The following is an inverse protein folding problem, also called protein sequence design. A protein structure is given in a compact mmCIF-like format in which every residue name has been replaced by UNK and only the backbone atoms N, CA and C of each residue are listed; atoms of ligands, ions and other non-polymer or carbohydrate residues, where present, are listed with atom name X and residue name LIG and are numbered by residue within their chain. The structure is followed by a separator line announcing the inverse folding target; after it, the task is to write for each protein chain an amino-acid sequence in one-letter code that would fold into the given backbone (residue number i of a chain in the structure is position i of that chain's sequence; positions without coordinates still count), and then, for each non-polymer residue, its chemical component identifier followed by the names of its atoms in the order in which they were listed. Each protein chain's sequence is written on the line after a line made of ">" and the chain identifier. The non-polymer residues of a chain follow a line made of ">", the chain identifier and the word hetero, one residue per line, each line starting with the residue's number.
data_IF_673497029922
#
_entry.id   IF_673497029922
#
_cell.length_a   1.000
_cell.length_b   1.000
_cell.length_c   1.000
_cell.angle_alpha   90.00
_cell.angle_beta   90.00
_cell.angle_gamma   90.00
#
_symmetry.space_group_name_H-M   'P 1'
#
loop_
_entity.id
_entity.type
_entity.pdbx_description
1 polymer ?
#
# COMPACT_ATOMS: atom_id res chain seq x y z
N UNK A 1 -0.14 -37.27 -0.67
CA UNK A 1 -0.09 -38.49 0.40
C UNK A 1 0.08 -37.34 1.31
N UNK A 2 0.61 -36.44 1.45
CA UNK A 2 0.60 -35.44 3.05
C UNK A 2 -0.73 -35.38 3.98
N UNK A 3 -1.64 -35.42 3.02
CA UNK A 3 -3.27 -35.21 4.08
C UNK A 3 -3.50 -36.17 4.24
N UNK A 4 -2.98 -37.30 3.94
CA UNK A 4 -3.09 -38.92 4.44
C UNK A 4 -2.36 -39.31 6.19
N UNK A 5 -1.45 -38.24 6.45
CA UNK A 5 -0.84 -38.47 7.32
C UNK A 5 -0.89 -37.36 8.47
N UNK A 6 -1.82 -36.45 8.09
CA UNK A 6 -2.53 -35.51 8.89
C UNK A 6 -4.08 -35.96 9.43
N UNK A 7 -4.22 -37.08 8.35
CA UNK A 7 -5.73 -37.75 8.86
C UNK A 7 -5.54 -39.00 9.60
N UNK A 8 -4.90 -39.42 9.28
CA UNK A 8 -4.46 -40.90 10.43
C UNK A 8 -4.12 -40.35 11.26
N UNK A 9 -3.46 -39.14 11.83
CA UNK A 9 -4.03 -38.40 13.29
C UNK A 9 -5.32 -38.64 13.90
N UNK A 10 -6.37 -38.36 12.90
CA UNK A 10 -7.41 -37.49 13.76
C UNK A 10 -8.54 -39.16 13.96
N UNK A 11 -8.82 -40.07 13.71
CA UNK A 11 -8.93 -41.66 13.65
C UNK A 11 -9.47 -41.98 15.63
N UNK A 12 -8.60 -41.45 16.40
CA UNK A 12 -8.70 -41.56 17.89
C UNK A 12 -9.89 -40.48 18.61
N UNK A 13 -11.12 -41.63 19.29
CA UNK A 13 -12.21 -40.69 19.66
C UNK A 13 -11.77 -39.94 21.09
N UNK A 14 -11.46 -39.02 21.07
CA UNK A 14 -10.89 -37.70 22.03
C UNK A 14 -11.72 -36.22 21.47
N UNK A 15 -12.56 -35.76 22.32
CA UNK A 15 -12.64 -34.17 21.87
C UNK A 15 -11.54 -33.63 21.60
N UNK A 16 -11.26 -33.08 20.67
CA UNK A 16 -10.32 -32.21 20.19
C UNK A 16 -9.64 -31.25 21.24
N UNK A 17 -8.78 -31.06 22.32
CA UNK A 17 -8.64 -30.26 23.13
C UNK A 17 -8.36 -29.02 22.83
N UNK A 18 -8.32 -27.49 23.35
CA UNK A 18 -8.07 -26.46 22.33
C UNK A 18 -6.57 -26.44 22.75
N UNK A 19 -5.84 -26.97 23.34
CA UNK A 19 -4.04 -27.12 22.93
C UNK A 19 -4.00 -27.87 21.25
N UNK A 20 -5.00 -28.78 20.87
CA UNK A 20 -4.35 -29.82 19.47
C UNK A 20 -4.53 -28.54 18.41
N UNK A 21 -5.42 -27.89 18.25
CA UNK A 21 -5.90 -26.98 17.11
C UNK A 21 -4.56 -25.90 17.20
N UNK A 22 -4.00 -25.24 17.97
CA UNK A 22 -2.60 -24.54 18.10
C UNK A 22 -1.86 -24.99 17.97
N UNK A 23 -1.53 -26.14 18.78
CA UNK A 23 -0.23 -27.07 17.97
C UNK A 23 0.49 -27.55 16.49
N UNK A 24 -1.14 -27.39 15.86
CA UNK A 24 -0.93 -27.75 14.68
C UNK A 24 -0.92 -26.49 13.90
N UNK A 25 -1.34 -25.75 14.52
CA UNK A 25 -0.99 -24.25 13.63
C UNK A 25 -0.10 -23.72 13.56
N UNK A 26 0.57 -23.93 14.59
CA UNK A 26 1.80 -23.61 15.27
C UNK A 26 3.22 -24.66 14.11
N UNK A 27 2.79 -25.67 13.85
CA UNK A 27 3.83 -26.71 13.12
C UNK A 27 3.82 -26.44 11.75
N UNK A 28 2.62 -25.94 11.47
CA UNK A 28 2.69 -25.58 9.93
C UNK A 28 3.10 -24.38 9.62
N UNK A 29 3.22 -23.25 10.64
CA UNK A 29 3.40 -22.13 10.42
C UNK A 29 5.48 -22.39 10.30
N UNK A 30 5.76 -23.34 11.79
CA UNK A 30 7.03 -23.38 11.54
C UNK A 30 7.55 -24.33 10.34
N UNK A 31 7.09 -25.17 9.39
CA UNK A 31 7.09 -26.15 8.42
C UNK A 31 7.99 -24.68 7.39
N UNK A 32 6.32 -23.97 7.33
CA UNK A 32 7.01 -22.82 6.26
C UNK A 32 7.84 -21.76 6.53
N UNK A 33 7.97 -21.79 7.57
CA UNK A 33 9.44 -21.18 7.88
C UNK A 33 10.96 -21.73 7.85
N UNK A 34 10.78 -22.87 8.07
CA UNK A 34 11.88 -23.90 7.48
C UNK A 34 12.26 -23.51 6.13
N UNK A 35 10.71 -24.25 5.33
CA UNK A 35 11.30 -24.38 3.63
C UNK A 35 11.20 -22.58 3.05
N UNK A 36 11.37 -21.38 4.02
CA UNK A 36 11.71 -20.40 3.60
C UNK A 36 13.18 -20.03 3.94
N UNK A 37 13.67 -21.13 4.51
CA UNK A 37 15.07 -20.82 5.33
C UNK A 37 15.44 -21.85 4.46
N UNK A 38 15.29 -22.75 3.80
CA UNK A 38 16.15 -24.40 3.10
C UNK A 38 15.79 -23.19 1.46
N UNK A 39 15.19 -21.97 1.53
CA UNK A 39 15.09 -21.20 -0.41
C UNK A 39 14.37 -22.58 -0.71
N UNK A 40 13.19 -23.01 -1.08
CA UNK A 40 12.54 -23.80 -1.42
C UNK A 40 11.12 -22.48 -2.26
N UNK A 41 11.14 -22.87 -3.45
CA UNK A 41 10.40 -22.01 -4.39
C UNK A 41 9.22 -22.49 -3.86
N UNK A 42 8.28 -20.88 -3.69
CA UNK A 42 6.74 -21.52 -3.76
C UNK A 42 6.53 -22.24 -5.11
N UNK A 43 4.74 -22.65 -5.03
CA UNK A 43 4.18 -23.22 -6.06
C UNK A 43 3.64 -22.08 -6.88
N UNK A 44 3.29 -22.42 -7.61
CA UNK A 44 2.65 -21.48 -8.86
C UNK A 44 1.10 -22.23 -9.03
N UNK A 45 0.21 -21.40 -8.45
CA UNK A 45 -1.47 -21.88 -9.15
C UNK A 45 -2.23 -20.52 -10.14
N UNK A 46 -2.57 -21.18 -11.31
CA UNK A 46 -2.77 -20.15 -12.28
C UNK A 46 -1.90 -18.96 -11.92
N UNK A 47 -0.78 -19.53 -13.00
CA UNK A 47 0.16 -18.25 -12.79
C UNK A 47 1.07 -17.32 -11.67
N UNK A 48 -0.18 -17.74 -10.28
CA UNK A 48 0.09 -17.04 -9.26
C UNK A 48 0.56 -17.81 -8.23
N UNK A 49 1.98 -17.23 -7.59
CA UNK A 49 2.69 -17.42 -6.56
C UNK A 49 1.83 -18.37 -5.45
N UNK A 50 2.20 -19.40 -4.57
CA UNK A 50 1.32 -20.28 -3.45
C UNK A 50 1.94 -20.60 -2.63
N UNK A 51 1.46 -20.19 -1.56
CA UNK A 51 1.70 -21.40 0.01
C UNK A 51 0.84 -21.80 0.02
N UNK A 52 1.02 -23.11 0.84
CA UNK A 52 0.19 -24.00 1.54
C UNK A 52 0.05 -23.56 2.86
N UNK A 53 0.65 -22.47 3.51
CA UNK A 53 0.43 -22.37 4.45
C UNK A 53 -1.11 -22.19 5.22
N UNK A 54 -1.52 -21.40 3.86
CA UNK A 54 -2.92 -21.08 3.97
C UNK A 54 -4.38 -21.93 4.20
N UNK A 55 -4.06 -23.07 3.49
CA UNK A 55 -4.69 -23.74 2.73
C UNK A 55 -4.90 -25.00 3.87
N UNK A 56 -3.71 -25.09 4.51
CA UNK A 56 -3.57 -26.32 6.27
C UNK A 56 -3.77 -25.41 6.91
N UNK A 57 -4.14 -23.73 7.50
CA UNK A 57 -4.58 -23.09 8.28
C UNK A 57 -5.91 -23.56 8.37
N UNK A 58 -6.73 -22.97 7.15
CA UNK A 58 -8.26 -23.05 7.16
C UNK A 58 -8.90 -24.56 6.77
N UNK A 59 -7.78 -25.49 6.31
CA UNK A 59 -7.87 -27.10 6.91
C UNK A 59 -8.14 -27.40 8.07
N UNK A 60 -7.05 -26.77 8.91
CA UNK A 60 -7.38 -27.43 10.60
C UNK A 60 -8.50 -26.43 11.08
N UNK A 61 -8.77 -25.59 11.11
CA UNK A 61 -9.83 -24.80 11.75
C UNK A 61 -11.47 -25.27 11.13
N UNK A 62 -11.23 -25.38 10.04
CA UNK A 62 -12.75 -25.92 9.41
C UNK A 62 -12.58 -27.62 10.06
N UNK A 63 -12.22 -27.83 10.13
CA UNK A 63 -11.72 -29.47 10.42
C UNK A 63 -12.33 -29.74 12.05
N UNK A 64 -11.79 -28.71 12.81
CA UNK A 64 -12.02 -28.49 14.31
C UNK A 64 -13.46 -28.25 14.03
N UNK A 65 -13.53 -27.21 13.60
CA UNK A 65 -14.97 -26.53 13.41
C UNK A 65 -16.32 -27.97 13.36
N UNK A 66 -16.21 -28.59 11.71
CA UNK A 66 -17.17 -29.64 11.62
C UNK A 66 -16.98 -31.20 12.49
N UNK A 67 -15.95 -31.15 13.03
CA UNK A 67 -15.70 -32.68 13.97
C UNK A 67 -16.68 -32.15 15.38
N UNK A 68 -16.02 -30.76 16.16
CA UNK A 68 -17.42 -30.36 16.80
C UNK A 68 -18.32 -30.31 17.02
N UNK A 69 -19.37 -29.85 15.47
CA UNK A 69 -20.17 -29.47 15.33
C UNK A 69 -21.42 -31.50 15.24
N UNK A 70 -20.05 -32.13 14.54
CA UNK A 70 -20.89 -33.85 14.64
C UNK A 70 -20.77 -34.49 16.09
N UNK A 71 -20.47 -33.82 17.02
CA UNK A 71 -20.85 -33.89 18.48
C UNK A 71 -21.94 -33.44 19.09
N UNK A 72 -21.83 -32.15 18.76
CA UNK A 72 -23.05 -31.26 19.44
C UNK A 72 -22.74 -30.00 19.18
N UNK A 73 -24.22 -29.19 19.08
CA UNK A 73 -24.42 -27.65 18.21
C UNK A 73 -23.21 -27.04 19.11
N UNK A 74 -23.70 -27.22 20.75
CA UNK A 74 -23.15 -26.61 22.02
C UNK A 74 -21.28 -26.62 21.66
N UNK A 75 -20.81 -27.84 21.33
CA UNK A 75 -19.23 -27.83 21.38
C UNK A 75 -18.92 -27.18 19.86
N UNK A 76 -19.78 -27.32 18.57
CA UNK A 76 -19.85 -26.48 17.85
C UNK A 76 -19.76 -25.15 17.91
N UNK A 77 -20.51 -24.58 19.05
CA UNK A 77 -20.34 -23.32 19.54
C UNK A 77 -18.67 -22.81 20.77
N UNK A 78 -18.79 -23.80 21.18
CA UNK A 78 -17.27 -23.36 21.64
C UNK A 78 -16.56 -23.79 21.21
N UNK A 79 -15.88 -24.41 20.05
CA UNK A 79 -14.60 -24.48 19.36
C UNK A 79 -14.76 -23.26 18.56
N UNK A 80 -16.07 -23.09 18.25
CA UNK A 80 -15.70 -21.53 17.28
C UNK A 80 -15.56 -20.27 18.13
N UNK A 81 -15.92 -20.19 19.19
CA UNK A 81 -15.32 -19.06 20.28
C UNK A 81 -13.97 -19.51 20.61
N UNK A 82 -13.02 -20.76 20.38
CA UNK A 82 -11.75 -21.02 20.76
C UNK A 82 -10.88 -20.31 19.31
N UNK A 83 -11.19 -21.35 18.46
CA UNK A 83 -10.72 -20.36 16.98
C UNK A 83 -10.82 -18.80 16.93
N UNK A 84 -11.84 -18.16 17.19
CA UNK A 84 -11.68 -16.38 16.97
C UNK A 84 -10.65 -16.19 18.26
N UNK A 85 -10.08 -16.91 19.11
CA UNK A 85 -8.84 -16.30 19.59
C UNK A 85 -7.71 -17.07 19.30
N UNK A 86 -7.85 -17.96 18.91
CA UNK A 86 -6.13 -18.81 18.02
C UNK A 86 -5.91 -18.24 17.07
N UNK A 87 -7.16 -18.19 15.93
CA UNK A 87 -6.43 -17.96 14.86
C UNK A 87 -5.91 -16.00 14.75
N UNK A 88 -6.46 -14.97 15.40
CA UNK A 88 -5.99 -13.65 15.26
C UNK A 88 -4.22 -14.09 16.37
N UNK A 89 -4.05 -15.10 17.23
CA UNK A 89 -3.14 -14.91 17.39
C UNK A 89 -1.67 -15.99 16.86
N UNK A 90 -2.06 -16.98 15.91
CA UNK A 90 -1.06 -17.21 14.73
C UNK A 90 -0.99 -16.48 13.92
N UNK A 91 -1.94 -15.50 13.28
CA UNK A 91 -1.93 -14.72 12.30
C UNK A 91 -1.01 -13.83 12.82
N UNK A 92 -0.63 -13.45 14.08
CA UNK A 92 0.34 -12.53 14.64
C UNK A 92 1.71 -13.16 14.53
N UNK A 93 1.64 -14.30 14.86
CA UNK A 93 2.84 -15.35 14.90
C UNK A 93 3.55 -15.09 13.72
N UNK A 94 2.75 -15.56 12.43
CA UNK A 94 2.92 -15.90 11.00
C UNK A 94 3.47 -14.27 10.52
N UNK A 95 3.27 -13.19 11.01
CA UNK A 95 3.76 -12.08 10.69
C UNK A 95 4.85 -12.14 11.43
N UNK A 96 4.98 -12.19 12.32
CA UNK A 96 5.97 -12.11 12.91
C UNK A 96 7.42 -13.38 12.36
N UNK A 97 7.13 -14.52 12.13
CA UNK A 97 8.04 -15.47 11.19
C UNK A 97 8.37 -14.84 9.81
N UNK A 98 7.01 -13.76 9.42
CA UNK A 98 6.98 -13.35 8.23
C UNK A 98 8.66 -12.30 7.96
N UNK A 99 8.20 -10.96 8.92
CA UNK A 99 9.30 -10.19 9.37
C UNK A 99 10.74 -10.20 9.48
N UNK A 100 11.12 -11.38 10.21
CA UNK A 100 11.89 -12.05 10.38
C UNK A 100 12.60 -12.72 9.12
N UNK A 101 11.97 -13.42 7.97
CA UNK A 101 12.55 -13.65 6.81
C UNK A 101 13.02 -12.59 6.04
N UNK A 102 11.70 -11.55 5.48
CA UNK A 102 11.97 -10.76 5.43
C UNK A 102 13.27 -10.21 5.45
N UNK A 103 13.70 -9.59 7.23
CA UNK A 103 15.04 -9.29 6.94
C UNK A 103 16.56 -10.14 7.07
N UNK A 104 16.18 -11.40 6.53
CA UNK A 104 17.00 -12.46 6.81
C UNK A 104 17.55 -13.10 5.57
N UNK A 105 16.38 -13.15 4.67
CA UNK A 105 16.03 -14.14 3.67
C UNK A 105 16.68 -13.13 1.96
N UNK A 106 17.42 -11.93 2.70
CA UNK A 106 17.01 -10.61 1.28
C UNK A 106 18.55 -11.36 0.17
N UNK A 107 19.63 -12.23 0.27
CA UNK A 107 20.22 -13.04 -0.18
C UNK A 107 20.13 -14.60 -1.00
N UNK A 108 18.48 -14.78 -0.67
CA UNK A 108 17.95 -15.71 -1.46
C UNK A 108 17.66 -15.84 -2.42
N UNK A 109 17.45 -16.74 -3.34
CA UNK A 109 17.07 -16.97 -4.73
C UNK A 109 15.67 -16.83 -4.91
N UNK A 110 14.92 -17.66 -3.81
CA UNK A 110 13.79 -17.55 -4.52
C UNK A 110 12.97 -16.20 -3.39
N UNK A 111 13.94 -15.52 -2.84
CA UNK A 111 13.05 -14.60 -1.58
C UNK A 111 11.73 -14.10 -2.63
N UNK A 112 11.97 -13.08 -3.58
CA UNK A 112 10.65 -12.49 -3.80
C UNK A 112 9.80 -13.40 -4.18
N UNK A 113 9.55 -14.52 -5.03
CA UNK A 113 8.61 -15.43 -5.36
C UNK A 113 8.29 -15.83 -3.97
N UNK A 114 8.72 -16.21 -2.67
CA UNK A 114 8.30 -16.53 -1.26
C UNK A 114 7.45 -15.15 -0.69
N UNK A 115 8.26 -14.05 -0.83
CA UNK A 115 7.16 -12.60 -0.41
C UNK A 115 6.13 -12.52 -1.58
N UNK A 116 5.86 -12.66 -2.74
CA UNK A 116 5.00 -13.25 -3.06
C UNK A 116 3.75 -14.19 -2.92
N UNK A 117 4.05 -14.93 -2.86
CA UNK A 117 3.53 -16.14 -1.94
C UNK A 117 2.69 -16.21 -0.77
N UNK A 118 3.27 -15.34 0.13
CA UNK A 118 2.80 -14.85 1.32
C UNK A 118 1.93 -13.86 1.22
N UNK A 119 2.04 -12.54 0.57
CA UNK A 119 1.26 -11.68 0.31
C UNK A 119 -0.58 -12.61 -0.30
N UNK A 120 -0.08 -13.39 -1.10
CA UNK A 120 -1.45 -13.87 -1.63
C UNK A 120 -1.86 -14.94 -0.73
N UNK A 121 -1.49 -15.61 0.13
CA UNK A 121 -1.79 -16.32 1.05
C UNK A 121 -3.03 -15.29 1.59
N UNK A 122 -2.63 -13.91 2.13
CA UNK A 122 -3.88 -12.91 2.45
C UNK A 122 -5.52 -12.98 2.08
N UNK A 123 -5.24 -13.10 1.04
CA UNK A 123 -6.81 -13.27 -0.08
C UNK A 123 -7.92 -14.30 0.62
N UNK A 124 -6.79 -15.66 0.77
CA UNK A 124 -7.03 -17.07 1.07
C UNK A 124 -7.62 -16.56 2.72
N UNK A 125 -6.90 -16.08 3.69
CA UNK A 125 -7.37 -16.32 4.94
C UNK A 125 -8.84 -15.13 5.02
N UNK A 126 -8.48 -14.27 4.16
CA UNK A 126 -9.80 -13.07 4.33
C UNK A 126 -11.11 -13.80 3.63
N UNK A 127 -10.99 -13.92 2.73
CA UNK A 127 -12.44 -15.33 2.00
C UNK A 127 -12.81 -16.32 2.95
N UNK A 128 -12.16 -16.91 3.45
CA UNK A 128 -12.20 -17.92 4.66
C UNK A 128 -12.72 -17.73 5.84
N UNK A 129 -12.21 -16.14 6.66
CA UNK A 129 -13.03 -15.67 7.82
C UNK A 129 -14.17 -15.04 7.09
N UNK A 130 -14.20 -14.58 6.03
CA UNK A 130 -15.86 -13.49 5.49
C UNK A 130 -16.88 -14.75 5.56
N UNK A 131 -16.65 -16.03 4.85
CA UNK A 131 -17.80 -16.67 4.69
C UNK A 131 -17.83 -17.93 6.13
N UNK A 132 -17.25 -17.89 6.77
CA UNK A 132 -16.89 -19.10 7.58
C UNK A 132 -17.69 -18.65 9.02
N UNK A 133 -17.35 -16.95 9.56
CA UNK A 133 -17.38 -16.53 10.92
C UNK A 133 -18.13 -15.89 11.21
N UNK A 134 -19.28 -15.12 10.10
CA UNK A 134 -20.14 -14.34 10.11
C UNK A 134 -20.22 -13.05 11.39
N UNK A 135 -19.02 -12.57 11.47
CA UNK A 135 -18.29 -11.42 12.46
C UNK A 135 -18.92 -9.81 11.86
N UNK A 136 -18.84 -8.99 12.52
CA UNK A 136 -19.21 -7.81 11.75
C UNK A 136 -17.58 -7.31 11.21
N UNK A 137 -18.24 -6.39 10.15
CA UNK A 137 -17.11 -6.32 9.23
C UNK A 137 -16.04 -5.22 10.22
N UNK A 138 -16.30 -4.72 11.21
CA UNK A 138 -15.33 -4.05 11.79
C UNK A 138 -13.82 -4.95 13.26
N UNK A 139 -14.98 -5.89 13.37
CA UNK A 139 -14.07 -6.87 14.51
C UNK A 139 -13.40 -7.97 13.11
N UNK A 140 -14.35 -7.81 12.36
CA UNK A 140 -13.06 -9.14 11.46
C UNK A 140 -11.99 -7.87 10.85
N UNK A 141 -11.87 -7.08 10.69
CA UNK A 141 -10.66 -6.36 10.29
C UNK A 141 -9.39 -5.51 11.67
N UNK A 142 -10.27 -5.90 12.64
CA UNK A 142 -9.71 -6.21 13.58
C UNK A 142 -8.49 -7.18 13.58
N UNK A 143 -9.23 -8.55 13.71
CA UNK A 143 -8.85 -9.95 13.48
C UNK A 143 -8.01 -9.76 12.12
N UNK A 144 -7.97 -9.74 11.38
CA UNK A 144 -7.06 -9.29 10.40
C UNK A 144 -6.05 -8.53 9.99
N UNK A 145 -5.87 -7.30 11.38
CA UNK A 145 -4.90 -6.97 11.31
C UNK A 145 -3.78 -6.91 11.29
N UNK A 146 -2.78 -7.79 11.45
CA UNK A 146 -1.75 -8.86 11.48
C UNK A 146 -1.36 -8.82 10.00
N UNK A 147 -2.54 -9.50 8.84
CA UNK A 147 -2.07 -9.66 7.78
C UNK A 147 -2.38 -8.64 6.68
N UNK A 148 -2.43 -7.46 7.04
CA UNK A 148 -2.62 -6.23 6.85
C UNK A 148 -0.83 -5.71 7.04
N UNK A 149 -0.35 -5.44 8.28
CA UNK A 149 0.96 -5.48 8.38
C UNK A 149 1.61 -6.53 7.67
N UNK A 150 1.50 -7.63 7.48
CA UNK A 150 2.53 -8.46 6.58
C UNK A 150 2.54 -8.43 5.03
N UNK A 151 1.31 -7.83 4.57
CA UNK A 151 0.82 -7.30 3.34
C UNK A 151 1.92 -6.12 3.09
N UNK A 152 1.52 -5.14 3.92
CA UNK A 152 2.20 -3.86 4.03
C UNK A 152 3.80 -4.25 3.65
N UNK A 153 4.63 -4.81 4.90
CA UNK A 153 5.85 -4.85 4.86
C UNK A 153 6.27 -5.67 3.73
N UNK A 154 5.08 -6.65 3.00
CA UNK A 154 5.54 -7.39 2.10
C UNK A 154 5.46 -6.38 0.70
N UNK A 155 4.91 -5.55 0.21
CA UNK A 155 4.81 -4.47 -0.67
C UNK A 155 6.25 -3.51 -0.56
N UNK A 156 6.56 -3.17 0.63
CA UNK A 156 7.82 -2.22 0.33
C UNK A 156 8.86 -3.12 0.75
N UNK A 157 8.95 -4.45 0.97
CA UNK A 157 10.53 -5.34 0.19
C UNK A 157 9.87 -5.67 -1.03
N UNK A 158 8.91 -5.56 -1.94
CA UNK A 158 8.90 -5.52 -3.21
C UNK A 158 9.07 -4.14 -3.97
N UNK A 159 8.63 -3.27 -3.53
CA UNK A 159 8.91 -2.07 -4.11
C UNK A 159 10.51 -1.17 -3.66
N UNK A 160 10.70 -1.80 -2.57
CA UNK A 160 12.21 -1.02 -2.05
C UNK A 160 13.45 -0.82 -3.26
N UNK A 161 13.91 -1.94 -4.03
CA UNK A 161 14.77 -1.60 -5.61
C UNK A 161 14.14 -0.44 -6.28
N UNK A 162 12.97 -0.65 -6.63
CA UNK A 162 12.42 0.58 -7.69
C UNK A 162 12.56 1.50 -7.05
N UNK A 163 11.81 2.03 -5.62
CA UNK A 163 12.00 2.83 -4.62
C UNK A 163 13.61 3.61 -5.07
N UNK A 164 14.64 3.07 -4.65
CA UNK A 164 15.75 3.41 -4.50
C UNK A 164 16.88 3.81 -6.35
N UNK A 165 15.78 3.33 -7.16
CA UNK A 165 15.77 3.70 -8.73
C UNK A 165 16.02 4.81 -9.01
N UNK A 166 14.35 5.09 -8.54
CA UNK A 166 13.30 6.15 -8.93
C UNK A 166 13.91 7.50 -7.88
N UNK A 167 14.69 7.32 -6.86
CA UNK A 167 15.37 8.28 -6.15
C UNK A 167 16.16 9.79 -6.97
N UNK A 168 17.29 9.29 -7.25
CA UNK A 168 18.20 9.92 -8.12
C UNK A 168 17.21 10.74 -9.50
N UNK A 169 16.81 9.42 -9.92
CA UNK A 169 15.36 10.66 -11.41
C UNK A 169 14.83 11.57 -10.86
N UNK A 170 13.70 11.32 -9.71
CA UNK A 170 13.49 12.49 -9.07
C UNK A 170 14.18 13.89 -8.75
N UNK A 171 15.67 13.87 -8.21
CA UNK A 171 16.58 14.47 -7.65
C UNK A 171 16.63 15.45 -8.78
N UNK A 172 16.89 15.36 -9.75
CA UNK A 172 16.52 15.65 -11.88
C UNK A 172 15.71 16.75 -11.67
N UNK A 173 14.88 16.84 -11.53
CA UNK A 173 13.57 18.15 -11.65
C UNK A 173 14.38 19.35 -10.50
N UNK A 174 14.78 18.90 -9.56
CA UNK A 174 15.27 19.84 -9.02
C UNK A 174 17.04 20.23 -9.04
N UNK A 175 17.53 19.77 -9.71
CA UNK A 175 18.73 19.80 -10.14
C UNK A 175 19.12 20.37 -11.36
N UNK A 176 17.87 20.24 -12.13
CA UNK A 176 18.53 21.07 -13.95
C UNK A 176 17.36 22.16 -13.65
N UNK A 177 17.00 22.14 -12.26
CA UNK A 177 15.68 23.85 -12.15
C UNK A 177 14.58 23.11 -13.35
N UNK A 178 14.20 22.21 -13.47
CA UNK A 178 12.88 21.65 -14.53
C UNK A 178 13.13 22.27 -15.92
N UNK A 179 14.24 21.98 -16.00
CA UNK A 179 14.65 22.56 -17.51
C UNK A 179 13.75 21.28 -18.68
N UNK A 180 13.91 20.10 -18.26
CA UNK A 180 13.22 19.33 -19.21
C UNK A 180 12.27 18.24 -18.16
N UNK A 181 11.18 19.09 -18.09
CA UNK A 181 10.25 17.72 -17.07
C UNK A 181 9.61 17.05 -17.72
N UNK A 182 9.27 16.74 -18.61
CA UNK A 182 9.10 15.85 -19.30
C UNK A 182 9.71 14.51 -20.02
N UNK A 183 11.19 15.16 -20.39
CA UNK A 183 11.80 14.24 -20.63
C UNK A 183 12.42 13.02 -18.98
N UNK A 184 12.42 14.03 -18.12
CA UNK A 184 12.80 13.65 -17.09
C UNK A 184 11.67 12.63 -16.46
N UNK A 185 10.03 12.80 -16.53
CA UNK A 185 9.32 11.69 -16.23
C UNK A 185 9.59 10.68 -17.45
N UNK A 186 9.24 10.59 -18.86
CA UNK A 186 9.72 9.86 -19.04
C UNK A 186 10.51 8.73 -18.89
N UNK A 187 11.48 9.10 -18.11
CA UNK A 187 12.84 8.45 -17.81
C UNK A 187 12.08 7.45 -16.58
N UNK A 188 11.84 8.47 -15.70
CA UNK A 188 11.17 7.84 -14.94
C UNK A 188 9.93 6.36 -14.78
N UNK A 189 8.99 6.68 -15.70
CA UNK A 189 7.79 6.19 -16.16
C UNK A 189 8.54 4.80 -17.09
N UNK A 190 9.47 4.62 -17.78
CA UNK A 190 10.30 3.80 -18.35
C UNK A 190 10.97 3.02 -17.24
N UNK A 191 11.63 3.54 -16.42
CA UNK A 191 12.27 3.05 -15.04
C UNK A 191 11.03 2.11 -14.77
N UNK A 192 9.99 2.63 -14.11
CA UNK A 192 8.84 1.79 -13.55
C UNK A 192 8.36 0.52 -14.52
N UNK A 193 7.85 1.28 -15.72
CA UNK A 193 7.29 -0.23 -17.07
C UNK A 193 8.64 -1.34 -16.87
N UNK A 194 9.34 -1.06 -16.46
CA UNK A 194 10.72 -1.88 -17.30
C UNK A 194 10.74 -3.42 -15.98
N UNK A 195 9.89 -2.83 -14.55
CA UNK A 195 9.94 -3.63 -13.29
C UNK A 195 8.58 -4.09 -13.02
N UNK A 196 7.38 -3.53 -13.68
CA UNK A 196 6.14 -4.17 -13.64
C UNK A 196 6.04 -5.71 -14.08
N UNK A 197 6.65 -5.87 -14.89
CA UNK A 197 6.67 -7.68 -15.04
C UNK A 197 7.23 -8.50 -13.87
N UNK A 198 8.20 -7.80 -13.16
CA UNK A 198 8.29 -8.66 -11.56
C UNK A 198 7.42 -8.89 -10.55
N UNK A 199 6.15 -8.31 -10.87
CA UNK A 199 5.19 -7.97 -9.81
C UNK A 199 3.90 -8.98 -10.67
N UNK A 200 3.80 -10.00 -11.66
CA UNK A 200 2.89 -10.49 -12.57
C UNK A 200 2.20 -11.95 -11.94
N UNK A 201 3.30 -11.84 -10.86
CA UNK A 201 2.70 -13.52 -9.94
C UNK A 201 1.81 -13.18 -8.33
N UNK A 202 1.58 -11.79 -8.71
CA UNK A 202 1.07 -11.34 -7.75
C UNK A 202 -0.64 -12.04 -7.89
N UNK A 203 -1.83 -11.93 -6.56
CA UNK A 203 -3.09 -11.77 -7.51
C UNK A 203 -3.47 -10.73 -7.82
N UNK A 204 -4.62 -10.69 -8.08
CA UNK A 204 -4.91 -9.40 -9.32
C UNK A 204 -5.40 -8.19 -8.46
N UNK A 205 -6.10 -8.51 -7.86
CA UNK A 205 -6.53 -7.39 -6.65
C UNK A 205 -5.05 -6.97 -5.80
N UNK A 206 -4.17 -7.27 -5.45
CA UNK A 206 -2.79 -7.58 -4.79
C UNK A 206 -2.19 -5.97 -5.74
N UNK A 207 -2.37 -6.66 -7.03
CA UNK A 207 -1.80 -5.65 -8.49
C UNK A 207 -2.20 -4.76 -8.38
N UNK A 208 -3.59 -4.24 -8.09
CA UNK A 208 -4.23 -2.75 -8.47
C UNK A 208 -4.00 -2.22 -6.71
N UNK A 209 -3.92 -3.07 -5.79
CA UNK A 209 -3.26 -2.14 -4.68
C UNK A 209 -1.80 -1.61 -4.66
N UNK A 210 -1.14 -2.30 -5.13
CA UNK A 210 0.34 -2.43 -5.19
C UNK A 210 0.47 -0.67 -6.32
N UNK A 211 -0.17 -1.05 -7.18
CA UNK A 211 -0.08 -0.27 -8.38
C UNK A 211 -0.72 1.60 -8.01
N UNK A 212 -1.27 1.56 -6.84
CA UNK A 212 -2.09 2.56 -6.41
C UNK A 212 -1.01 3.03 -5.42
N UNK A 213 -0.29 2.09 -4.57
CA UNK A 213 1.13 2.46 -3.61
C UNK A 213 2.07 2.98 -4.46
N UNK A 214 2.03 2.83 -5.96
CA UNK A 214 3.16 3.34 -7.00
C UNK A 214 2.59 4.66 -7.40
N UNK A 215 1.28 4.46 -8.06
CA UNK A 215 0.94 5.71 -8.36
C UNK A 215 1.03 6.89 -7.36
N UNK A 216 0.24 6.51 -5.95
CA UNK A 216 0.78 7.25 -4.84
C UNK A 216 2.36 7.65 -4.71
N UNK A 217 2.86 6.94 -4.86
CA UNK A 217 4.72 7.30 -4.30
C UNK A 217 5.18 8.00 -5.62
N UNK A 218 4.78 8.01 -6.88
CA UNK A 218 5.08 8.75 -8.13
C UNK A 218 4.45 9.96 -7.78
N UNK A 219 3.39 10.55 -7.29
CA UNK A 219 2.77 11.51 -7.43
C UNK A 219 3.09 12.43 -5.99
N UNK A 220 3.26 11.68 -4.82
CA UNK A 220 3.94 12.03 -3.58
C UNK A 220 5.20 13.10 -3.82
N UNK A 221 6.18 11.94 -4.86
CA UNK A 221 7.64 12.13 -4.88
C UNK A 221 7.74 13.62 -5.89
N UNK A 222 6.42 13.92 -6.88
CA UNK A 222 6.38 14.91 -7.52
C UNK A 222 6.60 16.12 -6.96
N UNK A 223 5.03 16.23 -6.18
CA UNK A 223 4.98 17.09 -5.25
C UNK A 223 6.72 17.32 -4.31
N UNK A 224 7.03 16.77 -3.65
CA UNK A 224 8.26 16.43 -2.57
C UNK A 224 8.88 17.69 -4.00
N UNK A 225 9.32 16.81 -5.30
CA UNK A 225 10.36 17.77 -5.98
C UNK A 225 9.95 19.74 -6.11
N UNK A 226 8.33 19.52 -6.08
CA UNK A 226 7.86 20.86 -6.17
C UNK A 226 8.31 21.44 -5.59
N UNK A 227 7.99 21.19 -3.89
CA UNK A 227 8.26 22.08 -2.96
C UNK A 227 9.54 22.30 -2.34
N UNK A 228 10.71 21.93 -2.90
CA UNK A 228 12.12 21.98 -2.08
C UNK A 228 12.82 23.40 -2.58
N UNK A 229 11.57 24.57 -2.47
CA UNK A 229 12.32 25.84 -3.09
C UNK A 229 13.06 26.37 -3.46
N UNK A 230 13.96 25.41 -4.93
CA UNK A 230 15.14 25.53 -5.51
C UNK A 230 14.92 26.58 -6.91
N UNK A 231 13.19 26.86 -6.92
CA UNK A 231 12.79 27.26 -8.28
C UNK A 231 11.92 28.55 -7.88
N UNK A 232 12.17 29.47 -8.87
CA UNK A 232 12.01 30.95 -7.98
C UNK A 232 11.25 31.73 -9.63
N UNK A 233 10.09 32.09 -9.91
CA UNK A 233 9.65 32.00 -11.25
C UNK A 233 9.04 33.58 -11.19
N UNK A 234 9.74 34.79 -11.87
CA UNK A 234 9.43 36.08 -11.51
C UNK A 234 8.49 36.65 -12.46
N UNK A 235 7.97 36.23 -13.24
CA UNK A 235 7.26 36.51 -14.63
C UNK A 235 6.37 35.52 -14.84
N UNK A 236 4.53 35.89 -15.28
CA UNK A 236 3.56 35.34 -15.64
C UNK A 236 3.62 33.88 -16.87
N UNK A 237 4.88 34.18 -17.67
CA UNK A 237 4.64 33.69 -18.73
C UNK A 237 5.40 32.58 -18.59
N UNK A 238 7.00 32.27 -17.37
CA UNK A 238 7.44 31.43 -16.63
C UNK A 238 6.85 30.61 -15.94
N UNK A 239 6.19 30.95 -15.30
CA UNK A 239 5.35 30.33 -14.41
C UNK A 239 4.03 29.61 -15.38
N UNK A 240 3.44 29.59 -16.28
CA UNK A 240 2.23 29.38 -17.00
C UNK A 240 3.48 28.44 -18.23
N UNK A 241 4.48 28.43 -18.45
CA UNK A 241 5.27 27.32 -19.03
C UNK A 241 5.54 26.13 -18.30
N UNK A 242 6.09 26.17 -16.89
CA UNK A 242 5.72 25.58 -15.92
C UNK A 242 4.63 24.91 -14.93
N UNK A 243 3.74 25.60 -15.01
CA UNK A 243 2.23 25.08 -15.04
C UNK A 243 1.92 23.96 -16.28
N UNK A 244 2.58 23.97 -17.34
CA UNK A 244 1.63 23.36 -18.70
C UNK A 244 2.27 21.93 -18.54
N UNK A 245 4.01 22.17 -18.17
CA UNK A 245 4.83 21.09 -17.97
C UNK A 245 4.54 19.82 -16.88
N UNK A 246 3.65 20.38 -15.61
CA UNK A 246 3.02 19.65 -14.65
C UNK A 246 1.66 19.40 -15.26
N UNK A 247 1.01 20.02 -16.13
CA UNK A 247 -0.15 19.35 -16.55
C UNK A 247 0.27 18.19 -17.25
N UNK A 248 1.09 18.37 -18.35
CA UNK A 248 1.44 17.33 -19.57
C UNK A 248 2.12 15.93 -18.60
N UNK A 249 2.78 16.43 -17.10
CA UNK A 249 3.20 15.48 -16.50
C UNK A 249 2.55 14.18 -16.04
N UNK A 250 0.95 15.41 -14.96
CA UNK A 250 0.35 14.59 -14.30
C UNK A 250 -0.41 13.99 -15.75
N UNK A 251 -1.02 13.86 -16.46
CA UNK A 251 -1.68 13.50 -17.47
C UNK A 251 -0.89 12.02 -18.06
N UNK A 252 0.44 12.40 -18.20
CA UNK A 252 0.96 10.82 -18.16
C UNK A 252 0.81 9.90 -17.11
N UNK A 253 1.43 10.47 -15.83
CA UNK A 253 1.25 9.70 -14.68
C UNK A 253 0.17 9.12 -14.54
N UNK A 254 -1.09 9.82 -14.57
CA UNK A 254 -2.45 8.79 -14.61
C UNK A 254 -2.53 7.88 -15.54
N UNK A 255 -2.50 8.61 -16.70
CA UNK A 255 -2.48 7.94 -17.88
C UNK A 255 -1.90 6.49 -17.99
N UNK A 256 -0.60 6.38 -17.72
CA UNK A 256 -0.10 5.40 -17.13
C UNK A 256 0.04 4.12 -16.18
N UNK A 257 -0.47 5.03 -14.78
CA UNK A 257 -0.94 4.00 -13.80
C UNK A 257 -2.58 3.84 -13.97
N UNK A 258 -3.09 4.21 -14.67
CA UNK A 258 -4.69 3.89 -14.78
C UNK A 258 -4.69 2.70 -16.17
N UNK A 259 -3.94 2.48 -17.03
CA UNK A 259 -3.36 1.60 -17.61
C UNK A 259 -3.04 -0.24 -17.35
N UNK A 260 -2.38 0.17 -16.20
CA UNK A 260 -1.53 -0.49 -15.36
C UNK A 260 -2.50 -1.20 -14.24
N UNK A 261 -3.85 -0.53 -14.07
CA UNK A 261 -4.46 -0.69 -13.53
C UNK A 261 -4.79 -0.21 -11.64
N UNK A 262 -4.24 0.49 -11.87
CA UNK A 262 -4.11 1.70 -10.30
C UNK A 262 -5.69 1.61 -10.22
N UNK A 263 -6.53 2.22 -8.97
CA UNK A 263 -7.51 2.40 -8.63
C UNK A 263 -8.00 4.16 -8.26
N UNK A 264 -6.40 4.84 -7.96
CA UNK A 264 -6.66 6.06 -7.67
C UNK A 264 -6.79 7.23 -7.90
N UNK A 265 -8.37 6.97 -8.16
CA UNK A 265 -8.94 8.12 -9.44
C UNK A 265 -8.77 10.04 -7.89
N UNK A 266 -8.58 9.22 -7.10
CA UNK A 266 -8.15 10.35 -6.29
C UNK A 266 -6.90 11.37 -6.10
N UNK A 267 -6.02 10.83 -6.80
CA UNK A 267 -4.89 11.32 -7.11
C UNK A 267 -5.09 12.54 -8.34
N UNK A 268 -5.93 12.25 -9.25
CA UNK A 268 -6.10 13.03 -10.25
C UNK A 268 -6.34 14.47 -10.06
N UNK A 269 -6.50 15.04 -9.17
CA UNK A 269 -7.00 16.69 -8.91
C UNK A 269 -4.93 16.96 -8.30
N UNK A 270 -4.52 15.90 -7.70
CA UNK A 270 -3.38 16.21 -6.94
C UNK A 270 -2.25 17.35 -7.90
N UNK A 271 -2.17 17.09 -9.01
CA UNK A 271 -0.55 18.01 -10.00
C UNK A 271 -1.43 19.08 -10.78
N UNK A 272 -2.47 18.20 -11.07
CA UNK A 272 -3.12 19.64 -11.94
C UNK A 272 -3.76 20.73 -11.08
N UNK A 273 -4.62 20.67 -10.12
CA UNK A 273 -4.94 22.01 -9.09
C UNK A 273 -3.55 22.61 -8.45
N UNK A 274 -2.38 22.18 -8.22
CA UNK A 274 -0.77 22.60 -8.15
C UNK A 274 -0.40 23.42 -9.20
N UNK A 275 -0.74 23.07 -10.47
CA UNK A 275 -0.37 23.45 -11.67
C UNK A 275 -0.95 25.08 -11.88
N UNK A 276 -2.56 25.03 -11.50
CA UNK A 276 -3.02 26.04 -11.62
C UNK A 276 -2.84 27.25 -10.30
N UNK A 277 -2.57 26.73 -8.95
CA UNK A 277 -2.07 27.56 -7.82
C UNK A 277 -0.61 28.44 -8.71
N UNK A 278 0.12 27.63 -9.02
CA UNK A 278 1.08 28.20 -10.07
C UNK A 278 1.25 29.17 -11.16
N UNK A 279 0.13 29.00 -11.59
CA UNK A 279 -0.40 29.52 -13.24
C UNK A 279 -1.32 30.76 -13.04
N UNK A 280 -1.83 30.71 -11.72
CA UNK A 280 -2.73 32.08 -11.59
C UNK A 280 -2.56 32.97 -11.14
N UNK A 281 -2.53 34.15 -11.81
CA UNK A 281 -1.88 35.95 -11.32
C UNK A 281 -2.86 36.45 -10.26
N UNK A 282 -4.01 36.67 -10.62
CA UNK A 282 -4.77 37.32 -9.32
C UNK A 282 -4.81 36.55 -7.79
N UNK A 283 -4.76 36.86 -6.81
CA UNK A 283 -4.68 36.97 -5.68
C UNK A 283 -6.09 35.85 -5.35
N UNK A 284 -7.28 36.72 -5.73
CA UNK A 284 -8.42 36.34 -5.43
C UNK A 284 -8.73 35.15 -6.03
N UNK A 285 -8.38 34.89 -7.42
CA UNK A 285 -8.30 33.32 -8.10
C UNK A 285 -7.67 32.18 -7.31
N UNK A 286 -6.43 32.80 -6.87
CA UNK A 286 -5.45 31.78 -6.10
C UNK A 286 -6.06 31.31 -4.87
N UNK A 287 -6.73 32.12 -3.95
CA UNK A 287 -7.58 31.33 -2.79
C UNK A 287 -8.78 30.98 -3.13
N UNK A 288 -9.43 31.01 -4.46
CA UNK A 288 -10.52 29.88 -4.41
C UNK A 288 -9.44 29.03 -4.65
N UNK A 289 -8.55 28.53 -5.82
CA UNK A 289 -8.29 27.34 -6.22
C UNK A 289 -7.80 26.70 -4.79
N UNK A 290 -6.79 27.44 -3.98
CA UNK A 290 -6.63 26.95 -2.91
C UNK A 290 -7.31 25.98 -2.16
N UNK A 291 -9.01 26.85 -1.71
CA UNK A 291 -9.72 26.63 -1.12
C UNK A 291 -10.52 25.06 -1.32
N UNK A 292 -10.47 25.24 -2.89
CA UNK A 292 -10.75 23.75 -3.86
C UNK A 292 -9.58 22.68 -3.20
N UNK A 293 -8.49 22.70 -3.73
CA UNK A 293 -7.80 21.99 -3.34
C UNK A 293 -7.51 21.27 -1.82
N UNK A 294 -7.82 22.24 -0.73
CA UNK A 294 -8.35 21.63 0.68
C UNK A 294 -9.43 20.93 1.10
N UNK A 295 -9.82 21.42 -0.28
CA UNK A 295 -11.42 20.82 0.28
C UNK A 295 -11.07 18.78 -0.62
N UNK A 296 -10.47 18.80 -1.62
CA UNK A 296 -9.87 17.80 -1.72
C UNK A 296 -8.70 16.64 -1.28
N UNK A 297 -7.84 17.58 -0.37
CA UNK A 297 -6.54 17.29 0.22
C UNK A 297 -6.49 18.02 1.90
N UNK A 298 -7.26 17.35 2.69
CA UNK A 298 -7.84 18.11 3.93
C UNK A 298 -6.16 18.09 4.97
N UNK A 299 -5.28 17.37 4.17
CA UNK A 299 -3.95 17.42 5.07
C UNK A 299 -2.76 18.28 4.55
N UNK A 300 -3.47 18.74 3.11
CA UNK A 300 -2.93 19.90 2.69
C UNK A 300 -2.28 20.90 3.97
N UNK A 301 -1.46 21.49 4.01
CA UNK A 301 -0.96 22.29 5.15
C UNK A 301 -0.21 24.09 4.63
N UNK A 302 -0.58 24.24 5.80
CA UNK A 302 0.29 26.02 5.48
C UNK A 302 1.81 25.67 4.84
N UNK A 303 2.44 24.66 5.38
CA UNK A 303 3.73 24.59 4.76
C UNK A 303 4.11 24.31 3.33
N UNK A 304 2.88 23.65 3.27
CA UNK A 304 2.79 22.95 1.77
C UNK A 304 2.57 24.10 0.89
N UNK A 305 1.46 24.84 1.21
CA UNK A 305 1.28 25.85 0.47
C UNK A 305 2.52 27.09 0.53
N UNK A 306 3.06 27.19 1.52
CA UNK A 306 4.23 28.34 1.48
C UNK A 306 5.01 27.79 0.52
N UNK A 307 5.38 26.57 0.99
CA UNK A 307 6.50 26.09 -0.57
C UNK A 307 5.38 26.08 -2.04
N UNK A 308 4.54 25.88 -2.18
CA UNK A 308 3.80 25.87 -3.78
C UNK A 308 4.29 27.50 -3.90
N UNK A 309 3.95 28.38 -3.43
CA UNK A 309 3.65 29.86 -3.20
C UNK A 309 4.96 30.80 -3.45
N UNK A 310 5.87 29.99 -2.82
CA UNK A 310 7.59 30.60 -3.15
C UNK A 310 8.09 30.10 -4.75
N UNK A 311 7.51 29.41 -4.95
CA UNK A 311 7.66 29.26 -6.89
C UNK A 311 7.36 30.79 -7.32
N UNK A 312 6.47 31.54 -7.32
CA UNK A 312 6.14 32.37 -7.23
C UNK A 312 7.02 33.49 -6.83
N UNK A 313 7.95 34.06 -7.79
CA UNK A 313 8.46 35.20 -7.09
C UNK A 313 8.12 36.41 -7.37
N UNK A 314 6.71 36.47 -7.90
CA UNK A 314 5.54 37.88 -8.21
C UNK A 314 4.72 38.47 -7.20
N UNK A 315 4.51 37.74 -5.94
CA UNK A 315 3.26 37.78 -4.77
C UNK A 315 3.93 38.70 -3.64
N UNK A 316 3.63 39.36 -3.14
CA UNK A 316 3.54 40.43 -2.06
C UNK A 316 3.80 39.24 -1.09
N UNK A 317 4.62 39.63 0.39
CA UNK A 317 4.55 39.16 1.57
C UNK A 317 3.39 38.99 2.09
N UNK A 318 2.43 40.31 1.96
CA UNK A 318 0.85 40.78 2.42
C UNK A 318 -0.18 39.99 1.00
N UNK A 319 0.17 39.77 0.27
CA UNK A 319 -0.74 38.69 -0.72
C UNK A 319 -0.68 37.07 -0.21
N UNK A 320 0.61 36.71 0.22
CA UNK A 320 1.10 35.10 0.57
C UNK A 320 0.31 35.11 1.73
N UNK A 321 0.49 36.06 2.97
CA UNK A 321 -0.33 36.20 3.65
C UNK A 321 -1.62 35.71 3.57
N UNK A 322 -2.67 36.57 3.13
CA UNK A 322 -3.86 36.73 2.98
C UNK A 322 -4.26 35.19 2.15
N UNK A 323 -3.48 34.36 1.15
CA UNK A 323 -3.83 33.56 0.76
C UNK A 323 -4.02 32.33 1.69
N UNK A 324 -2.39 32.36 2.19
CA UNK A 324 -2.50 31.31 3.39
C UNK A 324 -3.36 31.44 4.68
N UNK A 325 -4.44 32.16 5.08
CA UNK A 325 -5.92 32.30 5.86
C UNK A 325 -6.59 32.04 5.45
N UNK A 326 -6.94 31.31 3.94
CA UNK A 326 -8.16 30.49 3.93
C UNK A 326 -7.56 29.23 4.41
N UNK A 327 -6.70 28.60 4.55
CA UNK A 327 -6.30 27.48 5.60
C UNK A 327 -7.00 27.42 6.75
N UNK A 328 -7.26 28.28 7.38
CA UNK A 328 -7.44 28.90 9.16
C UNK A 328 -9.17 28.39 8.48
N UNK A 329 -9.60 28.77 7.20
CA UNK A 329 -11.25 28.59 7.77
C UNK A 329 -11.54 27.02 7.37
N UNK A 330 -10.87 26.89 6.33
CA UNK A 330 -11.48 25.24 6.01
C UNK A 330 -10.95 24.19 6.43
N UNK A 331 -10.04 24.50 7.94
CA UNK A 331 -9.72 22.98 8.36
C UNK A 331 -11.14 23.02 9.61
N UNK A 332 -12.03 23.14 9.38
CA UNK A 332 -12.96 21.90 9.95
C UNK A 332 -12.50 20.52 10.34
N UNK A 333 -12.70 20.08 11.28
CA UNK A 333 -11.72 18.78 11.67
C UNK A 333 -12.32 17.50 10.65
N UNK A 334 -11.78 17.17 9.39
CA UNK A 334 -12.04 16.12 8.73
C UNK A 334 -10.86 15.42 8.74
N UNK A 335 -11.09 13.96 9.46
CA UNK A 335 -9.76 13.17 9.34
C UNK A 335 -9.61 12.92 7.97
N UNK A 336 -8.52 12.60 6.87
CA UNK A 336 -7.86 12.68 5.46
C UNK A 336 -8.34 11.24 5.66
N UNK A 337 -9.56 10.88 4.52
CA UNK A 337 -10.11 9.17 4.66
C UNK A 337 -8.79 8.45 4.09
N UNK A 338 -7.73 9.64 2.75
CA UNK A 338 -6.37 8.87 2.35
C UNK A 338 -5.36 9.81 2.75
N UNK A 339 -4.11 9.70 3.13
CA UNK A 339 -3.12 10.28 3.63
C UNK A 339 -1.98 10.33 1.96
N UNK A 340 -1.81 11.90 1.86
CA UNK A 340 -0.83 12.38 0.42
C UNK A 340 0.21 13.61 1.15
N UNK A 341 -0.21 14.30 1.95
CA UNK A 341 0.49 15.54 2.60
C UNK A 341 0.23 15.76 3.87
N UNK A 342 0.24 14.62 4.83
CA UNK A 342 0.95 14.08 5.66
C UNK A 342 1.78 13.22 5.70
N UNK A 343 2.41 12.48 3.97
CA UNK A 343 3.51 12.03 4.04
C UNK A 343 4.31 12.87 3.63
N UNK A 344 4.17 14.37 3.23
CA UNK A 344 5.27 15.08 2.66
C UNK A 344 5.59 15.69 3.27
N UNK A 345 6.89 15.80 3.80
CA UNK A 345 7.45 16.62 4.98
C UNK A 345 8.29 17.66 4.37
N UNK A 346 7.54 19.05 4.37
CA UNK A 346 8.40 20.37 3.91
C UNK A 346 8.95 21.44 5.50
N UNK A 347 10.25 21.54 4.75
CA UNK A 347 11.29 21.92 5.80
C UNK A 347 11.36 23.25 5.96
#
# INVERSE_FOLDING_TARGET
>A
VRARHLHAAALGAEPLPQANVRELMDRALELEARRWAEDVPPQRLDGHCHSELAIDIIQITSQAQAKAESITLDLGSQIKRVLLVELPAFLRSYQRAFNEFLERGKQLTNYRANVIANINNCLSFRMSMEQNWQVPQDTLSLLLGPLGELKSHGFDTLLQNLHEDLKPLFKRFTHTRWAAPVETLENIIATVDTRLPEFSELQGCFREELMEALHLHLVKEYIIQLSKGRLVLKTAEQQQQLAGYILANADTIQHFCTQHGSPATWLQPALPTLAEIIRLQDPSAIKIEVATYATCYPDFSKGHLSAILAIKGNLSNSEVKRIRSILDVSMGAQEPSRPLFSLIKVG
#
